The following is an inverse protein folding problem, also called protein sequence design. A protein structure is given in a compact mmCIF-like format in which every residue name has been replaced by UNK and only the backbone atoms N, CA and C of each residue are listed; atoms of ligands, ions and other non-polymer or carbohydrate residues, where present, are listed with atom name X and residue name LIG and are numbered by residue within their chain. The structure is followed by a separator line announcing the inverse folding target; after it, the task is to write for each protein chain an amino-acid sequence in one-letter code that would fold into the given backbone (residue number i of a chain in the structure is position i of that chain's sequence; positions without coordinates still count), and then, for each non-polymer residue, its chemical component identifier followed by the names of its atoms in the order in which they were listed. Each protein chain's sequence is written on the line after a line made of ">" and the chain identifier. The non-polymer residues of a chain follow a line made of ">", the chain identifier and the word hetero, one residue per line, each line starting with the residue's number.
data_IF_962808190905
#
_entry.id   IF_962808190905
#
_cell.length_a   1.000
_cell.length_b   1.000
_cell.length_c   1.000
_cell.angle_alpha   90.00
_cell.angle_beta   90.00
_cell.angle_gamma   90.00
#
_symmetry.space_group_name_H-M   'P 1'
#
loop_
_entity.id
_entity.type
_entity.pdbx_description
1 polymer ?
#
# COMPACT_ATOMS: atom_id res chain seq x y z
N UNK A 1 -0.57 -34.10 -1.83
CA UNK A 1 -0.28 -32.56 -1.99
C UNK A 1 1.05 -32.22 -1.76
N UNK A 2 1.96 -31.58 -2.99
CA UNK A 2 3.23 -31.86 -2.85
C UNK A 2 4.02 -30.53 -1.75
N UNK A 3 4.54 -31.38 -0.88
CA UNK A 3 5.64 -31.23 0.45
C UNK A 3 6.30 -29.34 -0.14
N UNK A 4 6.56 -29.37 -0.92
CA UNK A 4 7.38 -28.13 -1.46
C UNK A 4 6.18 -26.93 -1.79
N UNK A 5 4.61 -27.11 -2.06
CA UNK A 5 3.53 -26.39 -1.97
C UNK A 5 3.20 -26.16 -0.72
N UNK A 6 3.29 -26.86 0.12
CA UNK A 6 2.56 -27.11 1.59
C UNK A 6 4.04 -25.80 2.47
N UNK A 7 5.05 -26.04 1.92
CA UNK A 7 6.12 -25.25 2.86
C UNK A 7 6.28 -24.18 2.34
N UNK A 8 5.28 -23.45 0.64
CA UNK A 8 5.48 -22.42 0.30
C UNK A 8 4.71 -21.62 0.57
N UNK A 9 3.47 -22.41 0.86
CA UNK A 9 1.92 -22.16 1.08
C UNK A 9 1.74 -21.45 2.55
N UNK A 10 2.71 -22.11 3.14
CA UNK A 10 3.07 -22.33 5.30
C UNK A 10 3.94 -20.92 5.01
N UNK A 11 4.67 -20.49 4.46
CA UNK A 11 5.56 -19.60 4.47
C UNK A 11 4.81 -17.57 4.49
N UNK A 12 3.50 -17.87 3.57
CA UNK A 12 2.38 -16.72 2.86
C UNK A 12 1.75 -16.87 3.95
N UNK A 13 1.08 -17.78 4.37
CA UNK A 13 0.07 -18.18 5.31
C UNK A 13 0.16 -17.39 6.59
N UNK A 14 -0.72 -16.92 6.93
CA UNK A 14 -1.22 -15.90 8.26
C UNK A 14 -1.98 -16.50 8.81
N UNK A 15 -2.67 -16.92 9.85
CA UNK A 15 -3.60 -17.10 10.61
C UNK A 15 -4.60 -16.34 10.33
N UNK A 16 -6.06 -16.25 10.51
CA UNK A 16 -7.08 -15.03 10.41
C UNK A 16 -6.66 -13.98 11.80
N UNK A 17 -6.51 -14.90 12.78
CA UNK A 17 -6.28 -14.09 14.04
C UNK A 17 -4.99 -13.37 14.16
N UNK A 18 -4.16 -13.88 13.52
CA UNK A 18 -2.79 -12.94 13.43
C UNK A 18 -3.02 -12.04 12.35
N UNK A 19 -4.02 -12.21 11.29
CA UNK A 19 -3.88 -11.07 10.66
C UNK A 19 -4.65 -9.67 11.27
N UNK A 20 -6.24 -10.14 11.92
CA UNK A 20 -6.45 -9.02 12.50
C UNK A 20 -6.05 -8.34 13.35
N UNK A 21 -5.08 -9.04 14.13
CA UNK A 21 -3.72 -8.60 15.45
C UNK A 21 -2.94 -7.75 14.70
N UNK A 22 -2.57 -8.16 13.52
CA UNK A 22 -0.93 -7.17 12.93
C UNK A 22 -2.15 -5.98 11.83
N UNK A 23 -3.22 -6.10 11.79
CA UNK A 23 -4.18 -4.93 10.87
C UNK A 23 -4.32 -3.82 12.34
N UNK A 24 -4.72 -4.48 13.38
CA UNK A 24 -5.20 -3.82 14.67
C UNK A 24 -3.61 -2.89 15.16
N UNK A 25 -2.91 -3.72 14.77
CA UNK A 25 -1.50 -3.07 15.57
C UNK A 25 -1.12 -1.69 14.52
N UNK A 26 -1.25 -2.22 13.38
CA UNK A 26 -1.01 -0.94 12.17
C UNK A 26 -2.08 0.30 12.59
N UNK A 27 -2.69 -0.24 12.16
CA UNK A 27 -4.38 0.65 12.72
C UNK A 27 -4.22 1.78 13.75
N UNK A 28 -3.30 1.11 14.78
CA UNK A 28 -3.19 1.85 15.97
C UNK A 28 -1.60 2.65 15.83
N UNK A 29 -0.76 2.26 15.11
CA UNK A 29 0.41 2.76 14.92
C UNK A 29 0.41 4.10 13.78
N UNK A 30 -1.12 3.73 12.94
CA UNK A 30 -1.30 5.07 12.11
C UNK A 30 -2.28 6.17 12.56
N UNK A 31 -2.67 5.68 13.68
CA UNK A 31 -3.22 6.63 14.47
C UNK A 31 -2.28 7.83 15.03
N UNK A 32 -1.65 7.38 16.03
CA UNK A 32 -0.85 7.65 16.65
C UNK A 32 -0.04 8.82 16.04
N UNK A 33 0.25 8.32 14.67
CA UNK A 33 1.04 9.02 13.43
C UNK A 33 0.25 10.20 12.72
N UNK A 34 -0.73 9.94 12.46
CA UNK A 34 -1.82 10.77 11.40
C UNK A 34 -3.08 11.78 12.34
N UNK A 35 -3.36 11.16 13.86
CA UNK A 35 -4.20 11.88 14.71
C UNK A 35 -4.18 13.91 14.33
N UNK A 36 -5.33 13.66 13.64
CA UNK A 36 -5.40 15.43 13.54
C UNK A 36 -5.08 15.44 12.04
N UNK A 37 -4.33 15.07 11.45
CA UNK A 37 -3.54 15.62 9.96
C UNK A 37 -4.50 14.90 8.55
N UNK A 38 -6.01 14.20 9.02
CA UNK A 38 -6.26 13.60 7.54
C UNK A 38 -5.95 13.20 6.61
N UNK A 39 -4.95 12.30 6.98
CA UNK A 39 -4.31 11.35 5.84
C UNK A 39 -5.34 11.08 4.45
N UNK A 40 -4.92 10.98 3.14
CA UNK A 40 -5.10 10.49 2.50
C UNK A 40 -4.74 8.65 1.93
N UNK A 41 -5.59 8.01 2.06
CA UNK A 41 -5.03 6.28 1.84
C UNK A 41 -5.25 6.06 0.75
N UNK A 42 -4.23 5.89 -0.13
CA UNK A 42 -4.39 5.65 -1.52
C UNK A 42 -4.07 3.92 -1.74
N UNK A 43 -5.32 3.19 -2.33
CA UNK A 43 -4.82 2.07 -2.61
C UNK A 43 -4.13 1.75 -3.90
N UNK A 44 -3.68 0.68 -4.19
CA UNK A 44 -3.22 0.54 -5.64
C UNK A 44 -3.67 -0.70 -5.93
N UNK A 45 -4.87 -0.68 -7.11
CA UNK A 45 -5.59 -1.44 -7.74
C UNK A 45 -4.38 -2.54 -7.93
N UNK A 46 -5.61 -3.99 -8.00
CA UNK A 46 -6.58 -4.31 -7.85
C UNK A 46 -6.88 -4.92 -5.84
N UNK A 47 -5.61 -5.64 -5.61
CA UNK A 47 -5.88 -6.83 -4.45
C UNK A 47 -5.62 -6.04 -3.14
N UNK A 48 -5.29 -4.61 -3.00
CA UNK A 48 -5.22 -4.29 -1.98
C UNK A 48 -6.19 -3.57 -1.33
N UNK A 49 -7.80 -3.46 -2.02
CA UNK A 49 -8.90 -2.63 -1.26
C UNK A 49 -9.43 -3.25 -0.36
N UNK A 50 -9.28 -4.27 -0.09
CA UNK A 50 -9.97 -5.28 0.99
C UNK A 50 -9.23 -4.91 2.20
N UNK A 51 -7.65 -4.86 2.10
CA UNK A 51 -7.04 -4.89 3.34
C UNK A 51 -6.87 -3.28 3.46
N UNK A 52 -6.61 -2.48 2.58
CA UNK A 52 -6.76 -0.97 2.77
C UNK A 52 -8.44 -0.50 3.84
N UNK A 53 -9.47 -1.16 3.52
CA UNK A 53 -10.74 -0.70 3.99
C UNK A 53 -10.58 -1.29 5.71
N UNK A 54 -9.87 -2.82 5.79
CA UNK A 54 -9.44 -3.39 7.16
C UNK A 54 -8.87 -2.05 7.88
N UNK A 55 -7.97 -2.23 7.31
CA UNK A 55 -6.92 -0.74 7.82
C UNK A 55 -7.39 0.54 7.93
N UNK A 56 -8.24 0.95 7.40
CA UNK A 56 -8.74 2.02 7.89
C UNK A 56 -9.78 2.11 8.92
N UNK A 57 -10.82 1.24 8.98
CA UNK A 57 -11.53 0.96 10.00
C UNK A 57 -10.49 0.81 11.33
N UNK A 58 -9.66 -0.06 10.94
CA UNK A 58 -8.78 -0.22 12.32
C UNK A 58 -7.76 1.12 12.39
N UNK A 59 -7.43 1.89 11.91
CA UNK A 59 -7.22 3.51 12.24
C UNK A 59 -8.07 4.24 12.93
N UNK A 60 -8.99 4.12 12.99
CA UNK A 60 -10.14 5.16 13.38
C UNK A 60 -9.91 6.66 12.82
N UNK A 61 -8.92 6.56 11.95
CA UNK A 61 -8.44 8.27 11.29
C UNK A 61 -9.54 8.57 10.58
N UNK A 62 -10.09 9.97 10.84
CA UNK A 62 -10.47 10.89 10.01
C UNK A 62 -9.62 11.11 8.32
N UNK A 63 -10.41 10.26 7.21
CA UNK A 63 -9.13 10.05 6.39
C UNK A 63 -10.04 10.52 4.96
N UNK A 64 -9.70 10.38 3.79
CA UNK A 64 -9.93 10.51 2.52
C UNK A 64 -9.22 9.38 1.89
N UNK A 65 -9.83 8.77 0.56
CA UNK A 65 -9.50 7.61 0.18
C UNK A 65 -9.59 8.10 -1.78
N UNK A 66 -8.66 7.31 -2.40
CA UNK A 66 -8.13 7.73 -3.46
C UNK A 66 -7.63 6.30 -4.18
N UNK A 67 -7.39 5.53 -5.32
CA UNK A 67 -6.82 4.56 -5.59
C UNK A 67 -6.40 5.03 -7.26
N UNK A 68 -4.89 4.21 -6.93
CA UNK A 68 -4.38 4.51 -8.27
C UNK A 68 -4.24 3.16 -9.05
N UNK A 69 -4.38 2.93 -10.57
CA UNK A 69 -4.20 1.82 -10.92
C UNK A 69 -2.56 2.17 -11.60
N UNK A 70 -2.06 1.41 -11.66
CA UNK A 70 -0.59 1.18 -12.33
C UNK A 70 -0.79 0.08 -13.18
N UNK A 71 0.34 -0.01 -14.47
CA UNK A 71 0.52 -1.42 -14.65
C UNK A 71 1.99 -1.14 -15.18
N UNK A 72 3.00 -2.61 -15.25
CA UNK A 72 4.44 -2.65 -15.50
C UNK A 72 4.36 -2.56 -16.99
N UNK A 73 5.11 -1.66 -17.82
CA UNK A 73 5.36 -2.32 -18.89
C UNK A 73 6.17 -3.64 -19.50
N UNK A 74 5.42 -4.52 -19.72
CA UNK A 74 5.84 -5.73 -19.98
C UNK A 74 6.61 -5.80 -21.41
N UNK A 75 6.93 -5.11 -22.10
CA UNK A 75 7.31 -5.19 -23.78
C UNK A 75 8.41 -5.74 -23.43
N UNK A 76 8.46 -6.79 -23.75
CA UNK A 76 9.47 -8.01 -23.57
C UNK A 76 11.17 -7.82 -23.53
N UNK A 77 11.12 -6.90 -24.02
CA UNK A 77 12.92 -6.81 -24.69
C UNK A 77 13.57 -6.10 -23.64
N UNK A 78 12.58 -4.67 -23.01
CA UNK A 78 13.63 -4.19 -22.02
C UNK A 78 12.69 -4.03 -20.46
N UNK A 79 12.83 -5.05 -20.02
CA UNK A 79 12.69 -5.06 -18.15
C UNK A 79 12.81 -3.79 -17.60
N UNK A 80 12.65 -3.07 -18.80
CA UNK A 80 13.20 -0.96 -17.45
C UNK A 80 12.33 -0.62 -16.52
N UNK A 81 11.82 -1.72 -15.58
CA UNK A 81 10.80 -1.31 -14.84
C UNK A 81 9.77 0.10 -14.67
N UNK A 82 9.23 0.13 -15.97
CA UNK A 82 8.55 1.06 -16.65
C UNK A 82 7.71 0.66 -16.47
N UNK A 83 7.03 2.00 -14.84
CA UNK A 83 5.27 1.94 -14.41
C UNK A 83 4.45 2.79 -15.38
N UNK A 84 3.37 2.01 -16.02
CA UNK A 84 2.32 3.41 -16.61
C UNK A 84 1.32 3.42 -15.45
N UNK A 85 0.84 4.54 -15.68
CA UNK A 85 -0.08 5.07 -14.48
C UNK A 85 -1.46 4.88 -15.58
N UNK A 86 -2.76 4.45 -15.05
CA UNK A 86 -3.53 3.65 -15.91
C UNK A 86 -4.56 4.48 -15.32
N UNK A 87 -5.07 4.85 -14.14
CA UNK A 87 -6.50 5.37 -13.29
C UNK A 87 -5.35 6.55 -12.77
N UNK A 88 -5.06 7.45 -12.92
CA UNK A 88 -4.39 8.58 -11.66
C UNK A 88 -5.66 9.11 -10.71
N UNK A 89 -5.01 9.68 -9.41
CA UNK A 89 -5.44 10.70 -8.83
C UNK A 89 -6.56 11.52 -9.41
N UNK A 90 -7.81 11.74 -8.86
CA UNK A 90 -8.35 12.66 -9.48
C UNK A 90 -8.80 14.33 -8.32
N UNK A 91 -7.47 13.88 -6.95
CA UNK A 91 -7.23 15.19 -5.44
C UNK A 91 -6.14 15.69 -5.98
N UNK A 92 -5.83 16.74 -5.56
CA UNK A 92 -4.73 17.59 -5.60
C UNK A 92 -4.06 16.92 -4.14
N UNK A 93 -3.14 16.25 -4.05
CA UNK A 93 -2.36 16.23 -2.97
C UNK A 93 -1.39 16.66 -2.66
N UNK A 94 -1.02 18.16 -2.87
CA UNK A 94 -0.13 18.99 -2.07
C UNK A 94 -0.39 19.29 -0.67
N UNK A 95 0.62 18.72 -0.09
CA UNK A 95 0.71 18.88 1.33
C UNK A 95 -0.13 17.74 1.98
N UNK A 96 -0.39 16.66 1.38
CA UNK A 96 -1.18 15.98 1.90
C UNK A 96 -0.55 15.06 2.56
N UNK A 97 -0.36 14.38 3.50
CA UNK A 97 0.09 12.84 3.81
C UNK A 97 -0.78 11.73 3.74
N UNK A 98 0.43 10.98 2.71
CA UNK A 98 -0.08 10.21 1.80
C UNK A 98 0.05 8.61 3.01
N UNK A 99 -1.28 7.55 2.62
CA UNK A 99 -0.67 6.13 3.54
C UNK A 99 -1.00 5.60 2.07
N UNK A 100 0.13 5.02 1.54
CA UNK A 100 -0.16 4.27 0.56
C UNK A 100 -0.32 2.43 0.72
N UNK A 101 -1.11 1.81 0.38
CA UNK A 101 -1.72 0.60 0.87
C UNK A 101 -1.36 -0.17 -0.21
N UNK A 102 -0.52 -1.53 -0.21
CA UNK A 102 -0.01 -2.27 -1.90
C UNK A 102 -0.27 -3.74 -0.65
N UNK A 103 -1.28 -4.55 -1.97
CA UNK A 103 -0.98 -5.73 -1.21
C UNK A 103 0.47 -7.06 -0.88
N UNK A 104 0.86 -6.72 -2.35
CA UNK A 104 2.05 -7.15 -2.48
C UNK A 104 3.36 -6.41 -2.87
N UNK A 105 4.21 -6.35 -2.08
CA UNK A 105 5.54 -5.87 -2.29
C UNK A 105 6.41 -6.79 -3.56
N UNK A 106 5.65 -6.05 -4.59
CA UNK A 106 6.28 -6.87 -5.91
C UNK A 106 7.18 -6.89 -6.57
N UNK A 107 7.52 -5.35 -6.81
CA UNK A 107 9.27 -4.86 -6.92
C UNK A 107 9.00 -3.77 -6.18
N UNK A 108 10.12 -3.18 -6.24
CA UNK A 108 10.92 -2.19 -5.40
C UNK A 108 10.72 -0.97 -6.64
N UNK A 109 10.41 -1.83 -8.03
CA UNK A 109 10.57 -0.33 -8.86
C UNK A 109 9.12 -0.04 -9.10
N UNK A 110 7.66 -0.50 -8.64
CA UNK A 110 6.51 0.19 -8.48
C UNK A 110 6.39 1.17 -7.23
N UNK A 111 6.72 0.76 -6.28
CA UNK A 111 6.51 1.28 -4.90
C UNK A 111 7.50 2.90 -5.10
N UNK A 112 9.13 2.52 -5.36
CA UNK A 112 10.02 3.39 -6.03
C UNK A 112 9.28 5.10 -6.74
N UNK A 113 8.51 3.78 -7.97
CA UNK A 113 8.11 5.08 -8.88
C UNK A 113 6.87 5.88 -8.29
N UNK A 114 6.12 5.43 -7.53
CA UNK A 114 5.21 5.94 -6.54
C UNK A 114 5.80 6.97 -5.80
N UNK A 115 6.35 6.54 -5.21
CA UNK A 115 6.77 7.64 -4.16
C UNK A 115 7.70 8.91 -4.50
N UNK A 116 8.18 8.50 -6.05
CA UNK A 116 8.91 9.74 -6.69
C UNK A 116 7.97 10.53 -7.34
N UNK A 117 7.09 9.71 -7.90
CA UNK A 117 5.55 10.41 -8.19
C UNK A 117 4.74 11.46 -7.31
N UNK A 118 4.49 11.05 -6.20
CA UNK A 118 3.79 11.69 -5.19
C UNK A 118 4.22 12.63 -4.67
N UNK A 119 5.38 12.75 -4.24
CA UNK A 119 7.19 13.28 -3.67
C UNK A 119 6.73 14.80 -5.34
N UNK A 120 6.86 14.34 -6.76
CA UNK A 120 6.78 15.03 -7.23
C UNK A 120 5.37 16.17 -7.21
N UNK A 121 4.36 15.40 -6.97
CA UNK A 121 3.04 16.58 -6.82
C UNK A 121 2.78 16.83 -5.71
N UNK A 122 3.67 17.07 -4.61
CA UNK A 122 3.79 18.02 -3.53
C UNK A 122 3.13 17.42 -1.97
N UNK A 123 3.41 16.01 -2.15
CA UNK A 123 3.03 15.40 -0.93
C UNK A 123 3.76 15.43 0.10
N UNK A 124 2.98 16.29 1.52
CA UNK A 124 4.15 16.18 2.79
C UNK A 124 4.76 15.16 3.33
N UNK A 125 4.34 14.53 3.05
CA UNK A 125 4.88 12.28 3.58
C UNK A 125 4.46 11.64 2.85
N UNK A 126 4.98 10.08 3.26
CA UNK A 126 4.46 9.32 2.53
C UNK A 126 4.59 7.91 3.55
N UNK A 127 3.98 7.15 3.78
CA UNK A 127 4.01 5.83 4.52
C UNK A 127 3.61 4.90 3.52
N UNK A 128 4.07 3.55 3.79
CA UNK A 128 3.27 2.53 2.67
C UNK A 128 3.74 1.41 3.43
N UNK A 129 2.26 0.89 3.45
CA UNK A 129 2.05 -0.65 4.37
C UNK A 129 1.70 -1.59 3.35
N UNK A 130 1.98 -2.45 3.90
CA UNK A 130 2.52 -3.89 2.81
C UNK A 130 1.28 -5.11 3.42
N UNK A 131 0.54 -5.77 2.73
CA UNK A 131 0.03 -6.92 3.13
C UNK A 131 0.74 -8.08 3.26
N UNK A 132 1.83 -8.63 2.44
CA UNK A 132 2.78 -9.48 2.52
C UNK A 132 3.65 -9.21 3.74
N UNK A 133 4.42 -8.56 3.67
CA UNK A 133 5.39 -8.28 4.98
C UNK A 133 4.24 -7.69 6.27
N UNK A 134 3.58 -7.22 6.15
CA UNK A 134 2.07 -6.55 7.80
C UNK A 134 3.20 -5.34 7.96
N UNK A 135 4.12 -5.04 6.87
CA UNK A 135 4.83 -3.89 7.50
C UNK A 135 4.37 -2.44 6.79
N UNK A 136 5.01 -1.68 8.34
CA UNK A 136 5.25 0.12 7.64
C UNK A 136 6.24 0.29 7.74
N UNK A 137 6.35 1.26 6.74
CA UNK A 137 7.30 2.08 6.33
C UNK A 137 7.69 3.70 5.81
N UNK A 138 7.39 4.18 6.48
CA UNK A 138 7.63 5.83 6.79
C UNK A 138 8.81 6.46 5.80
N UNK A 139 8.30 7.00 4.69
CA UNK A 139 9.63 8.14 4.37
C UNK A 139 9.39 9.18 4.25
#
# INVERSE_FOLDING_TARGET
>A
MNSEMEKDILKVLVTEEELKTRIAELGEELYKRYEGHRPLFLGVLKGSFIFMADLMRASQLMCDVEFIAVSSYQNATVSSGRVQITHDLQQDITGRHLIIVEDILDSGNTLAFLKDYFMTKGAASITIVTLLDLSLIHI
#
